data_IF_786078091193
#
_entry.id   IF_786078091193
#
_cell.length_a   1.000
_cell.length_b   1.000
_cell.length_c   1.000
_cell.angle_alpha   90.00
_cell.angle_beta   90.00
_cell.angle_gamma   90.00
#
_symmetry.space_group_name_H-M   'P 1'
#
loop_
_entity.id
_entity.type
_entity.pdbx_description
1 polymer ?
#
# COMPACT_ATOMS: atom_id res chain seq x y z
N UNK A 1 13.72 0.86 13.59
CA UNK A 1 13.71 0.70 12.63
C UNK A 1 12.43 0.79 11.97
N UNK A 2 11.44 1.92 11.79
CA UNK A 2 10.07 1.25 11.53
C UNK A 2 10.56 0.84 9.01
N UNK A 3 11.05 1.25 8.81
CA UNK A 3 11.47 0.92 7.32
C UNK A 3 12.12 -0.40 6.67
N UNK A 4 11.26 -1.26 7.64
CA UNK A 4 11.95 -2.97 7.50
C UNK A 4 10.90 -3.82 6.08
N UNK A 5 11.01 -4.45 5.43
CA UNK A 5 10.77 -5.52 4.95
C UNK A 5 11.09 -6.98 5.77
N UNK A 6 11.84 -6.76 6.65
CA UNK A 6 12.06 -8.35 7.48
C UNK A 6 10.55 -8.71 8.27
N UNK A 7 10.82 -9.45 8.61
CA UNK A 7 9.76 -10.71 9.65
C UNK A 7 10.57 -11.19 10.36
N UNK A 8 11.69 -10.73 10.97
CA UNK A 8 12.38 -11.94 11.62
C UNK A 8 13.44 -11.00 12.46
N UNK A 9 13.45 -11.34 13.76
CA UNK A 9 14.59 -10.73 14.08
C UNK A 9 16.29 -11.67 14.37
N UNK A 10 17.46 -11.42 14.27
CA UNK A 10 18.81 -12.19 14.25
C UNK A 10 18.72 -12.54 15.89
N UNK A 11 19.93 -13.51 16.01
CA UNK A 11 20.01 -14.14 17.85
C UNK A 11 20.46 -13.65 18.58
N UNK A 12 20.88 -12.02 18.03
CA UNK A 12 21.78 -11.28 18.89
C UNK A 12 20.33 -10.84 20.32
N UNK A 13 19.10 -10.53 19.23
CA UNK A 13 18.01 -9.42 19.46
C UNK A 13 17.16 -10.25 20.63
N UNK A 14 17.83 -11.96 20.90
CA UNK A 14 16.56 -12.84 21.14
C UNK A 14 17.03 -12.29 23.01
N UNK A 15 17.86 -12.23 23.60
CA UNK A 15 18.69 -11.96 24.96
C UNK A 15 17.80 -10.66 25.22
N UNK A 16 17.36 -9.57 24.59
CA UNK A 16 16.71 -7.94 24.80
C UNK A 16 15.40 -8.24 25.14
N UNK A 17 14.82 -9.44 24.77
CA UNK A 17 13.56 -10.02 24.32
C UNK A 17 13.06 -9.29 26.36
N UNK A 18 13.23 -10.14 27.20
CA UNK A 18 12.88 -9.28 28.23
C UNK A 18 12.68 -8.35 29.21
N UNK A 19 13.76 -7.43 29.19
CA UNK A 19 13.94 -6.07 29.14
C UNK A 19 12.66 -5.51 28.27
N UNK A 20 12.86 -5.76 26.62
CA UNK A 20 11.53 -5.18 26.14
C UNK A 20 10.05 -5.95 26.78
N UNK A 21 10.11 -6.74 26.91
CA UNK A 21 8.53 -7.41 27.65
C UNK A 21 8.28 -6.48 29.12
N UNK A 22 9.42 -6.18 30.02
CA UNK A 22 9.41 -5.49 31.04
C UNK A 22 9.34 -3.86 30.55
N UNK A 23 9.50 -3.53 29.93
CA UNK A 23 9.25 -1.73 29.16
C UNK A 23 7.92 -1.76 28.61
N UNK A 24 7.45 -2.68 28.14
CA UNK A 24 5.72 -2.74 27.52
C UNK A 24 5.15 -2.78 28.74
N UNK A 25 5.58 -3.21 30.10
CA UNK A 25 4.65 -3.17 31.50
C UNK A 25 3.82 -2.30 31.54
N UNK A 26 2.80 -1.34 31.07
CA UNK A 26 1.75 -0.77 31.17
C UNK A 26 0.41 -1.07 30.57
N UNK A 27 -0.70 -0.44 31.31
CA UNK A 27 -2.13 -0.88 30.84
C UNK A 27 -2.88 -1.88 30.28
N UNK A 28 -2.98 -1.95 29.07
CA UNK A 28 -3.70 -3.47 28.60
C UNK A 28 -2.43 -5.12 28.29
N UNK A 29 -1.37 -4.01 28.48
CA UNK A 29 -0.81 -5.34 28.10
C UNK A 29 0.73 -6.03 29.63
N UNK A 30 -0.20 -5.41 30.61
CA UNK A 30 0.35 -6.67 31.56
C UNK A 30 -0.30 -8.10 32.06
N UNK A 31 -1.50 -7.98 31.76
CA UNK A 31 -2.24 -9.18 31.81
C UNK A 31 -1.44 -10.65 30.87
N UNK A 32 -1.15 -9.65 29.58
CA UNK A 32 -0.15 -10.83 28.36
C UNK A 32 0.93 -10.86 28.85
N UNK A 33 1.78 -9.83 29.63
CA UNK A 33 3.39 -10.32 29.67
C UNK A 33 3.58 -10.58 30.94
N UNK A 34 2.98 -10.67 31.84
CA UNK A 34 3.08 -11.69 33.23
C UNK A 34 3.62 -12.64 32.84
N UNK A 35 2.51 -13.92 31.89
CA UNK A 35 2.84 -15.16 32.03
C UNK A 35 4.11 -15.11 31.20
N UNK A 36 4.25 -14.45 29.98
CA UNK A 36 5.37 -14.85 29.28
C UNK A 36 6.75 -14.31 30.39
N UNK A 37 6.95 -13.59 31.29
CA UNK A 37 7.59 -13.06 32.11
C UNK A 37 8.11 -14.37 33.23
N UNK A 38 7.18 -15.23 33.44
CA UNK A 38 7.22 -15.97 34.65
C UNK A 38 7.90 -17.45 33.75
N UNK A 39 7.92 -17.49 32.26
CA UNK A 39 8.82 -18.72 31.53
C UNK A 39 9.67 -18.26 30.75
N UNK A 40 10.59 -18.91 30.51
CA UNK A 40 11.60 -19.08 29.70
C UNK A 40 11.04 -18.68 27.73
N UNK A 41 11.60 -17.82 27.81
CA UNK A 41 10.89 -17.45 26.22
C UNK A 41 11.53 -18.56 25.37
N UNK A 42 10.76 -19.14 24.49
CA UNK A 42 11.56 -20.06 23.94
C UNK A 42 11.72 -19.79 21.96
N UNK A 43 12.49 -18.66 21.43
CA UNK A 43 12.61 -18.83 20.15
C UNK A 43 12.77 -19.71 19.34
N UNK A 44 12.30 -19.62 18.37
CA UNK A 44 12.54 -20.62 17.00
C UNK A 44 12.45 -19.89 15.51
N UNK A 45 12.77 -20.72 14.73
CA UNK A 45 12.65 -20.26 13.48
C UNK A 45 11.78 -19.35 12.55
N UNK A 46 10.06 -19.23 13.53
CA UNK A 46 8.78 -18.56 13.08
C UNK A 46 9.08 -17.12 13.13
N UNK A 47 10.19 -16.70 14.20
CA UNK A 47 10.40 -15.37 14.10
C UNK A 47 12.23 -15.11 14.52
N UNK A 48 13.10 -16.08 14.73
CA UNK A 48 14.34 -15.37 14.79
C UNK A 48 15.22 -16.18 13.74
N UNK A 49 15.65 -16.02 12.79
CA UNK A 49 16.63 -16.20 11.62
C UNK A 49 17.55 -15.16 11.17
N UNK A 50 18.33 -15.46 11.33
CA UNK A 50 19.28 -14.59 10.60
C UNK A 50 19.74 -14.35 9.32
N UNK A 51 19.70 -15.42 8.22
CA UNK A 51 19.38 -15.73 7.81
C UNK A 51 18.16 -14.47 6.42
N UNK A 52 17.36 -14.60 7.21
CA UNK A 52 15.95 -13.75 7.16
C UNK A 52 15.80 -12.18 6.92
N UNK A 53 17.03 -12.25 8.00
CA UNK A 53 17.26 -10.69 8.00
C UNK A 53 18.13 -10.07 7.05
N UNK A 54 17.66 -8.90 7.00
CA UNK A 54 18.89 -8.27 5.54
C UNK A 54 19.03 -6.86 5.96
N UNK A 55 19.32 -5.32 6.29
CA UNK A 55 19.65 -4.68 6.51
C UNK A 55 18.87 -4.19 8.35
N UNK A 56 17.98 -4.53 8.12
CA UNK A 56 16.69 -4.46 9.43
C UNK A 56 15.86 -5.25 9.53
N UNK A 57 15.74 -6.05 11.07
CA UNK A 57 14.93 -6.79 11.59
C UNK A 57 13.73 -6.25 11.60
N UNK A 58 12.71 -6.78 12.04
CA UNK A 58 11.51 -6.66 12.70
C UNK A 58 11.16 -5.55 12.98
N UNK A 59 9.95 -4.33 12.80
CA UNK A 59 9.65 -3.87 14.07
C UNK A 59 9.01 -4.20 15.11
N UNK A 60 10.24 -3.91 16.44
CA UNK A 60 9.48 -4.54 17.91
C UNK A 60 9.20 -3.59 18.80
N UNK A 61 8.85 -3.43 19.64
CA UNK A 61 8.97 -2.48 20.68
C UNK A 61 10.93 -2.52 21.70
N UNK A 62 11.17 -0.82 21.86
CA UNK A 62 12.09 -1.02 22.37
C UNK A 62 12.48 -1.23 23.91
N UNK A 63 13.32 -0.94 24.40
CA UNK A 63 13.71 -1.79 26.42
C UNK A 63 13.17 0.09 26.74
N UNK A 64 12.85 0.77 26.11
CA UNK A 64 12.29 1.54 26.73
C UNK A 64 10.95 1.87 27.48
N UNK A 65 11.03 2.51 28.88
CA UNK A 65 9.69 2.11 29.00
C UNK A 65 8.83 2.99 28.08
N UNK A 66 7.02 2.54 28.15
CA UNK A 66 6.34 3.51 27.54
C UNK A 66 5.13 4.06 28.06
N UNK A 67 5.36 5.23 27.96
CA UNK A 67 4.20 5.96 28.59
C UNK A 67 3.13 6.28 27.52
N UNK A 68 1.93 5.42 28.10
CA UNK A 68 0.84 5.28 26.82
C UNK A 68 -0.15 6.29 26.99
N UNK A 69 0.35 7.16 28.01
CA UNK A 69 -0.33 8.54 28.26
C UNK A 69 -0.12 9.62 27.14
N UNK A 70 1.24 9.72 27.15
CA UNK A 70 2.14 10.84 26.20
C UNK A 70 1.43 10.28 24.81
N UNK A 71 1.27 9.02 24.45
CA UNK A 71 0.91 8.99 22.72
C UNK A 71 -0.12 9.02 22.65
N UNK A 72 -0.72 10.21 21.10
CA UNK A 72 -1.70 10.70 20.42
C UNK A 72 -2.71 9.29 20.43
N UNK A 73 -4.31 9.74 19.79
CA UNK A 73 -4.88 8.49 19.64
C UNK A 73 -4.33 7.22 18.92
N UNK A 74 -4.03 8.47 17.34
CA UNK A 74 -3.25 7.17 16.41
C UNK A 74 -1.85 6.79 16.66
N UNK A 75 -0.92 7.23 17.25
CA UNK A 75 0.42 6.50 18.10
C UNK A 75 -0.24 5.65 19.00
N UNK A 76 -0.97 5.78 19.79
CA UNK A 76 -1.78 4.64 20.59
C UNK A 76 -2.03 3.45 19.87
N UNK A 77 -2.63 3.95 18.82
CA UNK A 77 -3.41 2.25 18.04
C UNK A 77 -2.40 1.80 17.01
N UNK A 78 -1.31 2.47 16.54
CA UNK A 78 -0.40 1.75 15.72
C UNK A 78 0.78 1.52 16.82
N UNK A 79 0.81 1.79 17.67
CA UNK A 79 1.90 0.54 18.89
C UNK A 79 1.13 -0.06 19.77
N UNK A 80 -0.29 -0.20 19.74
CA UNK A 80 -1.10 -1.09 20.12
C UNK A 80 -1.34 -2.84 18.89
N UNK A 81 -1.18 -2.48 17.94
CA UNK A 81 -0.87 -3.14 16.93
C UNK A 81 0.59 -4.02 16.57
N UNK A 82 1.68 -3.25 17.08
CA UNK A 82 3.43 -3.56 16.89
C UNK A 82 3.31 -4.35 18.36
N UNK A 83 2.86 -3.89 19.70
CA UNK A 83 2.77 -4.41 20.60
C UNK A 83 1.65 -5.84 20.86
N UNK A 84 0.64 -5.91 20.41
CA UNK A 84 0.01 -7.14 20.23
C UNK A 84 0.48 -8.14 19.31
N UNK A 85 1.53 -7.64 18.05
CA UNK A 85 1.57 -8.29 17.24
C UNK A 85 3.34 -8.98 17.67
N UNK A 86 3.77 -8.50 18.32
CA UNK A 86 5.27 -8.81 19.16
C UNK A 86 4.50 -9.61 20.09
N UNK A 87 4.40 -9.31 21.24
CA UNK A 87 3.26 -10.90 22.06
C UNK A 87 3.01 -11.79 21.21
N UNK A 88 2.10 -11.95 19.98
CA UNK A 88 1.17 -12.80 19.80
C UNK A 88 2.65 -13.66 19.12
N UNK A 89 3.66 -13.57 18.85
CA UNK A 89 4.80 -14.48 18.29
C UNK A 89 5.06 -15.53 19.44
N UNK A 90 5.62 -14.43 20.53
CA UNK A 90 6.03 -15.31 21.69
C UNK A 90 4.91 -16.46 22.45
N UNK A 91 3.89 -16.02 22.57
CA UNK A 91 2.89 -16.90 22.26
C UNK A 91 2.93 -18.19 21.74
N UNK A 92 1.91 -19.62 22.53
CA UNK A 92 1.98 -20.80 22.03
C UNK A 92 0.89 -20.58 20.50
N UNK A 93 1.20 -21.47 20.16
CA UNK A 93 0.22 -21.94 18.64
C UNK A 93 -1.75 -21.68 19.30
N UNK A 94 -2.03 -21.77 18.66
CA UNK A 94 -3.65 -21.62 18.82
C UNK A 94 -4.05 -22.94 18.63
N UNK A 95 -4.38 -23.83 19.42
CA UNK A 95 -4.96 -25.19 19.11
C UNK A 95 -6.70 -25.80 19.28
N UNK A 96 -7.17 -26.73 18.16
CA UNK A 96 -8.47 -26.63 18.17
C UNK A 96 -8.24 -28.40 17.78
N UNK A 97 -9.29 -28.84 18.24
CA UNK A 97 -9.77 -30.34 17.26
C UNK A 97 -10.74 -29.59 16.13
N UNK A 98 -10.37 -30.64 14.98
CA UNK A 98 -11.72 -29.94 14.05
C UNK A 98 -11.94 -31.67 13.60
N UNK A 99 -13.40 -31.47 13.59
CA UNK A 99 -14.53 -32.86 13.02
C UNK A 99 -14.54 -32.78 11.34
N UNK A 100 -14.23 -33.93 10.39
CA UNK A 100 -14.81 -34.01 9.05
C UNK A 100 -15.43 -34.84 8.96
N UNK A 101 -16.82 -34.46 8.95
CA UNK A 101 -18.03 -35.80 8.33
C UNK A 101 -18.10 -35.46 7.01
N UNK A 102 -18.07 -37.00 6.13
CA UNK A 102 -18.20 -36.87 4.81
C UNK A 102 -19.52 -37.90 4.71
N UNK A 103 -20.37 -37.40 4.68
CA UNK A 103 -22.19 -38.31 3.85
C UNK A 103 -22.09 -38.16 2.64
N UNK A 104 -22.57 -39.91 2.43
CA UNK A 104 -22.88 -39.77 1.11
C UNK A 104 -24.18 -39.89 0.72
N UNK A 105 -24.74 -39.15 0.21
CA UNK A 105 -26.27 -39.03 -0.14
C UNK A 105 -26.68 -39.43 -1.51
N UNK A 106 -27.24 -40.17 -2.06
CA UNK A 106 -27.57 -40.66 -3.29
C UNK A 106 -26.51 -40.63 -4.40
N UNK A 107 -25.12 -41.42 -3.83
CA UNK A 107 -23.85 -41.37 -4.19
C UNK A 107 -22.84 -40.55 -3.97
N UNK A 108 -23.13 -39.32 -3.73
CA UNK A 108 -22.62 -38.05 -3.65
C UNK A 108 -21.84 -37.40 -2.87
N UNK A 109 -20.57 -37.20 -2.26
CA UNK A 109 -19.85 -36.79 -1.06
C UNK A 109 -20.35 -35.16 -0.85
N UNK A 110 -20.68 -35.22 0.38
CA UNK A 110 -21.09 -34.27 1.10
C UNK A 110 -20.45 -33.92 2.39
N UNK A 111 -19.71 -32.94 2.56
CA UNK A 111 -18.69 -32.26 3.49
C UNK A 111 -19.19 -32.03 4.80
N UNK A 112 -19.32 -31.91 5.99
CA UNK A 112 -19.47 -30.81 6.84
C UNK A 112 -17.84 -30.74 7.89
N UNK A 113 -17.62 -30.13 8.14
CA UNK A 113 -16.64 -29.62 9.28
C UNK A 113 -17.29 -28.91 10.28
N UNK A 114 -16.49 -29.30 11.56
CA UNK A 114 -16.61 -28.78 12.91
C UNK A 114 -15.44 -28.40 13.37
N UNK A 115 -15.66 -27.19 14.78
CA UNK A 115 -14.07 -27.10 15.28
C UNK A 115 -14.46 -26.67 16.47
N UNK A 116 -13.53 -27.43 17.20
CA UNK A 116 -13.80 -27.16 19.06
C UNK A 116 -11.82 -26.73 19.57
N UNK A 117 -12.61 -25.01 19.93
CA UNK A 117 -10.99 -24.62 20.43
C UNK A 117 -10.63 -25.03 21.49
N UNK A 118 -9.44 -25.85 21.52
CA UNK A 118 -8.52 -26.27 22.95
C UNK A 118 -7.42 -25.34 23.19
N UNK A 119 -7.54 -24.12 22.53
CA UNK A 119 -6.39 -23.54 23.35
C UNK A 119 -6.07 -22.49 22.68
N UNK A 120 -6.52 -21.26 22.94
CA UNK A 120 -6.42 -20.17 21.94
C UNK A 120 -5.11 -19.56 21.59
N UNK A 121 -3.71 -19.49 22.55
CA UNK A 121 -2.71 -19.44 22.03
C UNK A 121 -2.35 -17.87 21.99
N UNK A 122 -1.38 -17.63 20.74
CA UNK A 122 -1.35 -16.14 20.57
C UNK A 122 -2.84 -15.62 20.17
N UNK A 123 -3.78 -16.39 20.04
CA UNK A 123 -4.98 -15.60 20.12
C UNK A 123 -6.32 -14.87 20.58
N UNK A 124 -5.39 -15.18 21.51
CA UNK A 124 -6.06 -14.52 23.17
C UNK A 124 -5.60 -13.06 23.16
N UNK A 125 -4.28 -12.74 22.66
CA UNK A 125 -4.45 -11.36 22.23
C UNK A 125 -5.18 -10.37 21.41
N UNK A 126 -6.16 -11.03 20.84
CA UNK A 126 -7.37 -10.44 19.80
C UNK A 126 -8.31 -10.30 20.30
N UNK A 127 -8.82 -11.05 21.46
CA UNK A 127 -10.07 -11.00 21.69
C UNK A 127 -11.01 -9.55 21.80
N UNK A 128 -10.47 -8.50 22.15
CA UNK A 128 -10.72 -7.43 21.98
C UNK A 128 -11.37 -6.69 20.90
N UNK A 129 -11.84 -7.24 19.63
CA UNK A 129 -12.17 -7.12 18.40
C UNK A 129 -13.38 -8.03 18.49
N UNK A 130 -14.32 -6.79 19.22
CA UNK A 130 -15.81 -8.10 18.41
C UNK A 130 -15.99 -7.61 17.39
N UNK A 131 -16.68 -8.05 16.12
CA UNK A 131 -17.22 -7.71 15.26
C UNK A 131 -15.99 -7.55 13.77
N UNK A 132 -14.95 -8.38 14.28
CA UNK A 132 -14.20 -8.51 13.36
C UNK A 132 -14.15 -9.85 12.72
N UNK A 133 -15.63 -10.20 12.20
CA UNK A 133 -15.39 -11.70 11.32
C UNK A 133 -14.20 -12.30 10.21
N UNK A 134 -13.07 -12.94 10.91
CA UNK A 134 -12.25 -13.54 9.85
C UNK A 134 -12.53 -13.47 8.68
N UNK A 135 -13.15 -13.09 7.36
CA UNK A 135 -13.74 -13.29 6.13
C UNK A 135 -13.82 -14.82 5.96
N UNK A 136 -14.98 -15.44 6.49
CA UNK A 136 -15.68 -16.70 5.94
C UNK A 136 -16.39 -16.66 4.96
N UNK A 137 -15.65 -16.01 3.73
CA UNK A 137 -16.54 -16.05 2.37
C UNK A 137 -15.67 -17.43 1.93
N UNK A 138 -14.67 -17.83 2.23
CA UNK A 138 -14.47 -19.58 1.80
C UNK A 138 -14.42 -20.22 2.85
N UNK A 139 -14.69 -20.36 3.97
CA UNK A 139 -15.01 -21.15 5.24
C UNK A 139 -16.16 -22.12 5.75
N UNK A 140 -16.44 -23.23 5.50
CA UNK A 140 -17.70 -23.43 6.19
C UNK A 140 -17.94 -23.04 7.89
N UNK A 141 -18.78 -22.76 7.79
CA UNK A 141 -19.12 -22.05 9.14
C UNK A 141 -18.65 -22.93 10.46
N UNK A 142 -18.28 -21.80 11.53
CA UNK A 142 -17.73 -22.68 12.70
C UNK A 142 -18.76 -23.30 13.27
N UNK A 143 -19.26 -24.48 13.13
CA UNK A 143 -20.10 -25.66 14.46
C UNK A 143 -19.54 -26.71 14.90
N UNK A 144 -20.13 -26.54 15.92
CA UNK A 144 -19.99 -27.68 16.91
C UNK A 144 -20.52 -29.07 15.89
N UNK A 145 -19.52 -30.33 15.83
CA UNK A 145 -20.16 -31.19 15.13
C UNK A 145 -20.37 -32.53 16.37
N UNK A 146 -21.04 -32.95 16.47
CA UNK A 146 -21.14 -33.96 17.83
C UNK A 146 -20.47 -35.61 16.72
N UNK A 147 -19.54 -35.79 17.42
CA UNK A 147 -18.94 -37.18 17.30
C UNK A 147 -20.00 -38.06 16.38
N UNK A 148 -19.54 -38.96 15.00
CA UNK A 148 -20.74 -39.87 14.30
C UNK A 148 -19.63 -40.72 14.66
N UNK A 149 -20.68 -41.84 14.34
CA UNK A 149 -19.79 -43.50 14.03
C UNK A 149 -19.72 -43.75 12.86
N UNK A 150 -18.78 -44.11 12.33
CA UNK A 150 -18.67 -44.24 10.57
C UNK A 150 -19.29 -45.78 10.49
N UNK A 151 -20.29 -45.38 9.14
CA UNK A 151 -21.32 -46.34 8.98
C UNK A 151 -22.61 -45.81 9.06
N UNK A 152 -22.79 -44.74 10.02
CA UNK A 152 -24.36 -44.44 10.35
C UNK A 152 -25.24 -43.68 9.87
N UNK A 153 -26.13 -44.23 9.74
CA UNK A 153 -27.49 -43.49 8.63
C UNK A 153 -27.82 -42.85 9.12
N UNK A 154 -28.32 -41.36 8.36
CA UNK A 154 -28.94 -40.10 8.63
C UNK A 154 -29.94 -40.43 7.41
N UNK A 155 -31.27 -39.69 7.60
CA UNK A 155 -32.15 -39.03 6.92
C UNK A 155 -31.67 -37.51 6.70
N UNK A 156 -32.09 -37.41 5.35
CA UNK A 156 -32.10 -36.32 4.88
C UNK A 156 -33.22 -35.23 5.05
N UNK A 157 -33.66 -34.62 5.71
CA UNK A 157 -34.62 -33.62 6.02
C UNK A 157 -35.18 -32.63 4.81
N UNK A 158 -34.23 -32.30 4.70
CA UNK A 158 -34.51 -31.44 3.18
C UNK A 158 -33.31 -30.55 2.81
N UNK A 159 -33.84 -30.34 1.42
CA UNK A 159 -32.50 -29.88 0.47
C UNK A 159 -32.64 -28.41 -0.03
N UNK A 160 -31.42 -27.51 0.28
CA UNK A 160 -31.84 -26.30 -0.32
C UNK A 160 -31.06 -26.16 -1.57
N UNK A 161 -31.26 -25.28 -2.47
CA UNK A 161 -31.05 -24.78 -3.70
C UNK A 161 -30.21 -23.87 -3.41
N UNK A 162 -28.78 -23.32 -3.35
CA UNK A 162 -28.68 -21.87 -3.36
C UNK A 162 -27.85 -21.73 -4.41
N UNK A 163 -28.84 -21.08 -4.99
CA UNK A 163 -28.37 -20.17 -6.37
C UNK A 163 -27.35 -19.19 -5.90
N UNK A 164 -26.09 -19.00 -6.32
CA UNK A 164 -24.72 -18.01 -6.43
C UNK A 164 -24.59 -17.58 -7.98
N UNK A 165 -23.75 -16.50 -7.69
CA UNK A 165 -23.79 -16.14 -9.24
C UNK A 165 -21.57 -15.40 -9.10
N UNK A 166 -20.94 -15.59 -9.67
CA UNK A 166 -19.62 -15.22 -9.65
C UNK A 166 -19.54 -13.63 -9.56
N UNK A 167 -18.32 -13.02 -8.47
CA UNK A 167 -18.22 -11.77 -8.49
C UNK A 167 -17.27 -11.23 -9.29
N UNK A 168 -17.36 -10.00 -9.93
CA UNK A 168 -16.02 -9.55 -10.45
C UNK A 168 -14.91 -9.45 -9.43
N UNK A 169 -13.88 -9.53 -9.75
CA UNK A 169 -12.60 -9.23 -9.28
C UNK A 169 -12.35 -7.33 -8.15
N UNK A 170 -11.80 -8.04 -7.00
CA UNK A 170 -12.35 -6.86 -5.99
C UNK A 170 -11.84 -5.78 -6.70
N UNK A 171 -11.74 -4.36 -6.32
CA UNK A 171 -11.22 -3.07 -6.80
C UNK A 171 -9.81 -3.17 -4.95
N UNK A 172 -8.95 -2.51 -5.90
CA UNK A 172 -7.89 -2.33 -5.02
C UNK A 172 -8.47 -1.48 -3.78
N UNK A 173 -8.04 -1.46 -2.19
CA UNK A 173 -8.09 -0.61 -1.15
C UNK A 173 -6.54 -0.02 -1.19
N UNK A 174 -6.43 0.60 -0.67
CA UNK A 174 -4.56 0.98 0.20
C UNK A 174 -3.81 -0.23 0.08
N UNK A 175 -4.33 -0.91 1.16
CA UNK A 175 -3.81 -1.92 1.74
C UNK A 175 -3.62 -3.22 0.69
N UNK A 176 -4.42 -3.49 -0.29
CA UNK A 176 -4.64 -4.04 -1.33
C UNK A 176 -3.44 -4.06 -2.18
N UNK A 177 -3.77 -2.81 -2.50
CA UNK A 177 -2.08 -2.07 -3.68
C UNK A 177 -1.26 -2.12 -3.24
N UNK A 178 -0.86 -1.62 -1.77
CA UNK A 178 0.41 -1.93 -1.08
C UNK A 178 0.87 -3.37 -0.93
N UNK A 179 0.02 -4.61 -0.61
CA UNK A 179 0.59 -6.08 -1.14
C UNK A 179 0.64 -6.27 -2.32
N UNK A 180 -0.36 -5.52 -3.21
CA UNK A 180 0.27 -6.07 -4.90
C UNK A 180 1.86 -5.44 -5.19
N UNK A 181 2.05 -3.98 -4.54
CA UNK A 181 3.48 -3.67 -4.63
C UNK A 181 4.00 -4.51 -3.95
N UNK A 182 4.43 -5.34 -2.98
CA UNK A 182 5.16 -6.40 -2.17
C UNK A 182 5.07 -7.65 -3.05
N UNK A 183 4.31 -7.70 -3.72
CA UNK A 183 4.52 -9.26 -4.17
C UNK A 183 3.21 -8.92 -6.04
N UNK A 184 4.30 -7.88 -7.08
CA UNK A 184 3.87 -7.92 -8.42
C UNK A 184 4.18 -9.41 -9.10
N UNK A 185 5.00 -9.95 -8.53
CA UNK A 185 5.72 -11.53 -9.68
C UNK A 185 3.80 -12.24 -10.12
N UNK A 186 2.87 -12.03 -9.95
CA UNK A 186 1.60 -12.16 -10.19
C UNK A 186 1.13 -12.00 -11.67
N UNK A 187 2.02 -10.66 -11.72
CA UNK A 187 2.01 -9.55 -13.16
C UNK A 187 2.75 -10.39 -14.38
N UNK A 188 4.08 -10.95 -13.84
CA UNK A 188 4.53 -11.53 -14.74
C UNK A 188 5.04 -12.45 -15.16
N UNK A 189 5.19 -13.07 -16.28
CA UNK A 189 4.73 -13.98 -17.20
C UNK A 189 6.29 -14.75 -16.98
N UNK A 190 7.43 -14.16 -17.30
CA UNK A 190 9.16 -14.73 -17.09
C UNK A 190 8.39 -15.47 -15.49
N UNK A 191 9.84 -16.54 -15.51
CA UNK A 191 9.58 -16.97 -13.95
C UNK A 191 10.67 -16.24 -13.48
N UNK A 192 11.64 -16.03 -14.26
CA UNK A 192 13.20 -15.76 -13.55
C UNK A 192 12.80 -14.08 -13.08
N UNK A 193 12.41 -13.79 -14.18
CA UNK A 193 12.10 -12.48 -13.71
C UNK A 193 11.38 -12.38 -12.11
N UNK A 194 10.14 -13.20 -12.39
CA UNK A 194 8.95 -13.34 -11.08
C UNK A 194 9.90 -13.88 -10.04
N UNK A 195 10.70 -14.62 -9.95
CA UNK A 195 11.58 -14.99 -8.65
C UNK A 195 12.21 -13.88 -8.17
N UNK A 196 13.33 -13.05 -8.91
CA UNK A 196 13.34 -11.78 -8.39
C UNK A 196 12.70 -11.09 -7.82
N UNK A 197 12.02 -10.79 -8.40
CA UNK A 197 10.57 -9.69 -7.69
C UNK A 197 10.00 -10.29 -6.41
N UNK A 198 10.02 -11.24 -5.86
CA UNK A 198 9.97 -12.16 -4.71
C UNK A 198 10.27 -11.53 -3.72
N UNK A 199 11.37 -10.86 -3.57
CA UNK A 199 12.43 -10.08 -2.74
C UNK A 199 12.37 -8.40 -3.07
N UNK A 200 12.43 -7.93 -3.99
CA UNK A 200 12.42 -6.32 -3.97
C UNK A 200 10.92 -5.94 -4.14
N UNK A 201 9.76 -6.88 -4.88
CA UNK A 201 8.87 -5.35 -5.69
C UNK A 201 8.74 -4.88 -6.32
N UNK A 202 8.12 -3.96 -6.00
CA UNK A 202 7.76 -2.65 -6.48
C UNK A 202 7.92 -1.59 -6.01
N UNK A 203 9.07 -0.86 -5.56
CA UNK A 203 9.47 0.27 -4.43
C UNK A 203 9.74 -0.72 -3.79
N UNK A 204 10.47 0.61 -2.81
CA UNK A 204 10.71 -0.14 -1.20
C UNK A 204 9.35 0.09 -0.51
N UNK A 205 10.01 -0.53 0.70
CA UNK A 205 8.80 -0.23 2.19
C UNK A 205 8.86 1.19 2.36
N UNK A 206 10.08 2.53 2.24
CA UNK A 206 10.05 3.65 2.50
C UNK A 206 9.27 4.55 1.44
N UNK A 207 9.12 4.20 0.46
CA UNK A 207 8.77 4.89 -1.16
C UNK A 207 7.03 4.08 -1.29
N UNK A 208 6.72 3.33 -1.11
CA UNK A 208 5.67 2.55 -1.56
C UNK A 208 4.30 3.73 -1.35
N UNK A 209 3.99 3.50 -0.29
CA UNK A 209 2.97 4.78 0.43
C UNK A 209 2.91 6.14 -0.22
N UNK A 210 4.52 7.03 -0.54
CA UNK A 210 4.26 8.09 -1.13
C UNK A 210 3.80 7.89 -2.42
N UNK A 211 4.20 6.75 -3.22
CA UNK A 211 3.85 6.85 -4.55
C UNK A 211 2.43 6.70 -4.21
N UNK A 212 1.94 6.00 -3.68
CA UNK A 212 0.37 5.93 -3.81
C UNK A 212 -0.33 7.50 -3.53
N UNK A 213 0.31 7.95 -2.99
CA UNK A 213 0.15 9.63 -2.53
C UNK A 213 0.75 10.53 -3.67
N UNK A 214 1.01 10.39 -4.21
CA UNK A 214 1.55 10.70 -5.73
C UNK A 214 0.74 10.71 -6.49
N UNK A 215 0.23 9.70 -6.69
CA UNK A 215 -0.88 9.17 -7.69
C UNK A 215 -2.35 9.76 -7.31
N UNK A 216 -2.61 10.10 -5.78
CA UNK A 216 -3.70 10.67 -5.73
C UNK A 216 -3.42 12.76 -6.12
N UNK A 217 -2.24 13.22 -5.14
CA UNK A 217 -1.93 14.59 -5.61
C UNK A 217 -1.89 14.74 -7.22
N UNK A 218 -1.54 13.65 -7.91
CA UNK A 218 -1.51 13.67 -9.58
C UNK A 218 -2.80 13.43 -10.24
N UNK A 219 -3.82 13.22 -9.44
CA UNK A 219 -5.39 12.87 -9.79
C UNK A 219 -5.46 11.59 -11.02
N UNK A 220 -4.23 10.39 -10.83
CA UNK A 220 -4.71 9.42 -11.44
C UNK A 220 -5.64 8.65 -11.28
N UNK A 221 -5.68 8.36 -9.54
CA UNK A 221 -6.68 7.97 -8.63
C UNK A 221 -7.33 8.70 -7.93
N UNK A 222 -8.34 8.07 -7.77
CA UNK A 222 -9.43 8.61 -6.35
C UNK A 222 -10.38 7.68 -5.72
N UNK A 223 -10.41 8.10 -4.39
CA UNK A 223 -10.96 6.97 -3.67
C UNK A 223 -13.12 7.41 -3.36
N UNK A 224 -13.20 5.62 -3.83
CA UNK A 224 -14.85 5.77 -3.64
C UNK A 224 -14.82 4.65 -2.29
N UNK A 225 -15.40 5.01 -1.05
CA UNK A 225 -15.35 5.04 0.29
C UNK A 225 -14.15 3.93 0.64
N UNK A 226 -13.72 2.62 0.13
CA UNK A 226 -12.60 1.91 0.25
C UNK A 226 -11.95 1.70 -0.51
N UNK A 227 -12.46 2.31 -1.81
CA UNK A 227 -11.48 1.12 -2.96
C UNK A 227 -11.23 2.52 -4.00
N UNK A 228 -10.18 1.57 -4.36
CA UNK A 228 -9.08 2.53 -5.44
C UNK A 228 -9.87 2.64 -6.92
N UNK A 229 -9.68 3.77 -7.31
CA UNK A 229 -10.65 3.83 -8.77
C UNK A 229 -9.89 4.94 -9.55
N UNK A 230 -9.47 4.02 -10.77
CA UNK A 230 -8.78 5.11 -11.58
C UNK A 230 -9.16 6.11 -12.11
N UNK A 231 -8.97 7.54 -12.58
CA UNK A 231 -9.78 8.64 -13.06
C UNK A 231 -9.89 8.78 -14.64
N UNK A 232 -10.50 9.21 -15.29
CA UNK A 232 -10.79 9.55 -16.90
C UNK A 232 -9.16 9.77 -17.17
N UNK A 233 -8.41 10.66 -16.35
CA UNK A 233 -6.95 11.02 -16.61
C UNK A 233 -6.04 9.73 -16.42
N UNK A 234 -6.08 9.26 -15.10
CA UNK A 234 -5.62 7.73 -15.56
C UNK A 234 -5.44 6.91 -16.26
N UNK A 235 -6.80 6.57 -16.48
CA UNK A 235 -7.04 5.58 -17.85
C UNK A 235 -6.10 6.15 -18.87
N UNK A 236 -6.35 7.36 -19.72
CA UNK A 236 -5.64 7.58 -20.58
C UNK A 236 -4.45 7.79 -20.70
N UNK A 237 -3.67 8.27 -19.36
CA UNK A 237 -2.24 7.87 -19.06
C UNK A 237 -1.69 6.56 -19.68
N UNK A 238 -2.27 5.78 -19.30
CA UNK A 238 -1.95 4.15 -19.50
C UNK A 238 -1.90 3.64 -21.02
N UNK A 239 -3.33 4.61 -21.50
CA UNK A 239 -3.19 3.97 -23.14
C UNK A 239 -2.10 5.21 -23.98
N UNK A 240 -1.86 6.10 -23.44
CA UNK A 240 -0.78 6.51 -24.25
C UNK A 240 1.19 6.61 -23.36
N UNK A 241 1.13 6.24 -22.56
CA UNK A 241 2.81 5.59 -22.06
C UNK A 241 2.85 4.22 -23.09
N UNK A 242 4.53 4.11 -22.80
CA UNK A 242 4.92 3.33 -23.48
C UNK A 242 4.85 2.03 -22.82
N UNK A 243 4.25 0.98 -23.39
CA UNK A 243 4.03 -0.48 -23.07
C UNK A 243 4.68 -0.67 -21.61
N UNK A 244 5.82 -0.69 -21.95
CA UNK A 244 7.28 -1.74 -20.76
C UNK A 244 7.10 -0.63 -19.91
N UNK A 245 6.59 0.97 -19.79
CA UNK A 245 6.69 1.92 -18.33
C UNK A 245 5.12 1.52 -17.62
N UNK A 246 4.09 0.31 -17.99
CA UNK A 246 2.67 0.36 -17.96
C UNK A 246 3.11 -1.87 -17.05
N UNK A 247 4.28 -1.95 -17.53
CA UNK A 247 4.21 -3.57 -16.90
C UNK A 247 5.89 -3.55 -15.59
N UNK A 248 5.10 -3.86 -14.64
CA UNK A 248 6.26 -4.34 -13.35
C UNK A 248 7.94 -5.17 -14.19
N UNK A 249 7.25 -5.73 -15.59
CA UNK A 249 8.91 -6.51 -15.91
C UNK A 249 9.89 -5.66 -16.43
N UNK A 250 9.82 -4.61 -16.57
CA UNK A 250 11.35 -3.59 -16.77
C UNK A 250 11.72 -3.17 -15.50
N UNK A 251 10.63 -3.10 -14.32
CA UNK A 251 11.36 -2.73 -13.03
C UNK A 251 12.41 -4.53 -12.60
N UNK A 252 11.61 -5.40 -12.86
CA UNK A 252 12.12 -6.59 -12.48
C UNK A 252 13.54 -6.61 -13.28
N UNK A 253 13.77 -6.50 -14.62
CA UNK A 253 14.70 -6.54 -15.55
C UNK A 253 16.04 -5.51 -14.34
N UNK A 254 15.57 -4.49 -14.50
CA UNK A 254 16.51 -3.27 -13.70
C UNK A 254 16.95 -3.91 -12.60
N UNK A 255 16.38 -5.06 -11.33
CA UNK A 255 16.52 -5.33 -10.66
C UNK A 255 17.51 -6.39 -10.15
N UNK A 256 17.07 -7.13 -11.65
CA UNK A 256 18.58 -8.20 -12.29
C UNK A 256 19.42 -7.54 -12.78
N UNK A 257 19.54 -5.95 -13.25
CA UNK A 257 21.34 -5.86 -13.62
C UNK A 257 21.52 -4.97 -12.31
N UNK A 258 20.66 -4.81 -11.55
CA UNK A 258 21.82 -3.93 -10.00
C UNK A 258 22.43 -5.14 -9.52
N UNK A 259 21.80 -6.49 -9.15
CA UNK A 259 22.03 -7.84 -8.39
C UNK A 259 23.50 -7.97 -9.44
N UNK A 260 23.01 -8.20 -11.05
CA UNK A 260 24.63 -8.52 -11.75
C UNK A 260 25.73 -7.49 -11.49
N UNK A 261 25.52 -5.94 -11.14
CA UNK A 261 26.60 -5.29 -10.82
C UNK A 261 27.14 -5.60 -9.82
N UNK A 262 26.51 -5.69 -8.41
CA UNK A 262 26.55 -6.34 -7.29
C UNK A 262 27.53 -7.47 -7.10
N UNK A 263 27.38 -8.60 -8.29
CA UNK A 263 28.06 -9.30 -8.00
C UNK A 263 29.20 -9.69 -9.23
N UNK A 264 29.50 -8.17 -9.73
CA UNK A 264 30.59 -8.32 -10.54
C UNK A 264 30.47 -8.98 -12.33
N UNK A 265 29.34 -9.16 -12.12
CA UNK A 265 28.79 -9.35 -13.71
C UNK A 265 28.71 -8.50 -14.63
N UNK A 266 27.88 -7.91 -14.41
CA UNK A 266 27.97 -6.26 -15.39
C UNK A 266 28.71 -4.42 -14.92
N UNK A 267 28.80 -3.92 -15.75
CA UNK A 267 29.17 -2.96 -15.61
C UNK A 267 27.83 -1.33 -15.71
N UNK A 268 28.04 -0.79 -14.42
CA UNK A 268 27.16 0.62 -14.35
C UNK A 268 27.05 1.56 -15.89
N UNK A 269 28.47 1.31 -16.50
CA UNK A 269 28.01 2.31 -17.79
C UNK A 269 27.44 1.96 -18.72
N UNK A 270 27.59 0.43 -18.70
CA UNK A 270 26.88 -0.23 -19.81
C UNK A 270 25.46 -0.32 -19.23
N UNK A 271 24.83 -0.61 -18.36
CA UNK A 271 23.38 -0.36 -17.83
C UNK A 271 22.92 1.29 -18.36
N UNK A 272 23.81 2.27 -18.03
CA UNK A 272 23.20 3.72 -18.05
C UNK A 272 23.18 4.06 -19.57
N UNK A 273 23.95 3.53 -20.16
CA UNK A 273 23.97 3.23 -21.52
C UNK A 273 22.96 3.14 -22.30
N UNK A 274 22.19 1.53 -22.05
CA UNK A 274 20.92 1.23 -22.24
C UNK A 274 19.85 2.01 -21.87
N UNK A 275 19.80 2.33 -20.68
CA UNK A 275 18.67 2.90 -20.24
C UNK A 275 18.63 4.10 -21.05
N UNK A 276 19.66 4.66 -21.41
CA UNK A 276 19.51 6.36 -22.43
C UNK A 276 19.17 5.57 -24.11
N UNK A 277 19.39 4.81 -24.36
CA UNK A 277 19.22 4.31 -25.23
C UNK A 277 17.31 3.86 -25.32
N UNK A 278 16.65 2.98 -24.49
CA UNK A 278 15.32 2.55 -24.36
C UNK A 278 14.76 3.70 -24.16
N UNK A 279 15.17 5.35 -23.35
CA UNK A 279 14.46 6.50 -23.24
C UNK A 279 14.37 6.94 -24.72
N UNK A 280 15.31 7.14 -25.30
CA UNK A 280 15.35 7.88 -26.77
C UNK A 280 14.45 7.40 -27.50
N UNK A 281 14.07 5.63 -27.34
CA UNK A 281 13.42 4.99 -27.81
C UNK A 281 11.81 5.35 -28.00
N UNK A 282 11.74 5.14 -26.71
CA UNK A 282 10.06 5.60 -26.10
C UNK A 282 9.80 6.78 -26.07
N UNK A 283 10.35 7.81 -26.41
CA UNK A 283 10.80 8.98 -26.64
C UNK A 283 10.43 9.20 -28.25
N UNK A 284 11.09 8.46 -28.79
CA UNK A 284 10.65 8.57 -30.67
C UNK A 284 9.63 7.66 -31.03
N UNK A 285 9.21 7.06 -30.09
CA UNK A 285 7.48 6.22 -29.97
C UNK A 285 6.63 7.17 -29.88
N UNK A 286 6.41 7.57 -28.62
CA UNK A 286 5.53 8.28 -28.01
C UNK A 286 5.74 10.20 -28.96
N UNK A 287 6.73 10.75 -29.54
CA UNK A 287 6.23 11.78 -30.79
C UNK A 287 5.71 11.33 -31.95
N UNK A 288 6.32 9.61 -32.44
CA UNK A 288 5.25 9.52 -33.87
C UNK A 288 4.39 9.24 -33.42
N UNK A 289 3.54 8.46 -32.14
CA UNK A 289 2.34 8.39 -31.57
C UNK A 289 1.45 9.98 -32.10
N UNK A 290 -0.19 9.91 -32.75
CA UNK A 290 -0.84 10.39 -32.82
C UNK A 290 -1.94 11.06 -31.75
N UNK A 291 -2.08 9.71 -30.68
CA UNK A 291 -2.91 9.70 -29.81
C UNK A 291 -2.94 11.01 -28.62
N UNK A 292 -3.62 11.53 -28.47
CA UNK A 292 -3.58 12.87 -27.62
C UNK A 292 -3.99 12.57 -26.37
N UNK A 293 -3.75 13.21 -25.60
CA UNK A 293 -4.63 13.43 -24.06
C UNK A 293 -5.72 14.39 -24.61
N UNK A 294 -7.17 13.98 -23.99
CA UNK A 294 -8.42 14.76 -23.64
C UNK A 294 -9.17 14.56 -22.40
N UNK A 295 -8.80 15.85 -21.64
CA UNK A 295 -9.75 16.31 -20.37
C UNK A 295 -11.11 16.32 -20.74
N UNK A 296 -11.81 15.43 -20.08
CA UNK A 296 -13.11 15.51 -19.97
C UNK A 296 -13.31 15.90 -19.17
N UNK A 297 -12.97 17.02 -18.31
CA UNK A 297 -13.82 17.35 -16.75
C UNK A 297 -12.89 19.00 -17.20
N UNK A 298 -13.31 19.06 -18.09
CA UNK A 298 -13.21 20.93 -18.10
C UNK A 298 -14.49 21.47 -17.91
N UNK A 299 -14.26 22.30 -17.11
CA UNK A 299 -15.37 23.78 -16.63
C UNK A 299 -15.60 24.96 -17.04
N UNK A 300 -16.69 25.69 -17.33
CA UNK A 300 -16.61 27.08 -17.84
C UNK A 300 -15.96 28.09 -17.13
N UNK A 301 -15.46 27.35 -15.99
CA UNK A 301 -15.07 28.71 -14.98
C UNK A 301 -13.20 28.78 -15.41
N UNK A 302 -13.29 30.36 -16.42
CA UNK A 302 -11.62 30.33 -16.54
C UNK A 302 -10.42 30.55 -15.24
N UNK A 303 -9.64 30.08 -15.22
CA UNK A 303 -8.23 30.54 -14.85
C UNK A 303 -8.23 31.84 -14.49
N UNK A 304 -7.97 32.86 -13.36
CA UNK A 304 -7.71 34.00 -12.77
C UNK A 304 -6.36 34.56 -13.35
N UNK A 305 -5.75 33.55 -13.48
CA UNK A 305 -4.33 33.75 -14.05
C UNK A 305 -4.14 33.59 -15.40
N UNK A 306 -4.33 32.87 -15.98
CA UNK A 306 -4.15 32.85 -17.52
C UNK A 306 -5.14 32.47 -18.53
N UNK A 307 -6.57 33.21 -17.97
CA UNK A 307 -7.96 32.59 -18.47
C UNK A 307 -7.99 31.56 -19.33
N UNK A 308 -7.96 30.26 -19.05
CA UNK A 308 -7.57 28.98 -19.57
C UNK A 308 -8.90 28.34 -18.68
N UNK A 309 -9.67 27.92 -19.41
CA UNK A 309 -10.87 27.08 -18.90
C UNK A 309 -10.30 25.67 -17.89
N UNK A 310 -10.36 26.15 -16.84
CA UNK A 310 -10.07 24.84 -15.16
C UNK A 310 -10.82 23.63 -15.40
N UNK A 311 -10.36 22.56 -15.08
CA UNK A 311 -10.35 21.67 -14.81
C UNK A 311 -11.10 20.88 -13.62
N UNK A 312 -12.33 20.39 -13.77
CA UNK A 312 -12.62 19.77 -11.65
C UNK A 312 -12.22 18.83 -11.49
N UNK A 313 -11.66 18.65 -10.23
CA UNK A 313 -10.74 17.28 -9.83
C UNK A 313 -11.31 17.09 -8.83
N UNK A 314 -11.08 15.76 -8.23
CA UNK A 314 -11.78 15.19 -7.44
C UNK A 314 -10.37 15.38 -5.79
N UNK A 315 -10.18 16.07 -4.82
CA UNK A 315 -8.92 15.80 -4.20
C UNK A 315 -9.61 15.15 -2.70
N UNK A 316 -8.13 14.83 -1.78
CA UNK A 316 -8.91 14.63 -0.80
C UNK A 316 -9.69 15.14 0.04
N UNK A 317 -10.05 17.19 0.15
CA UNK A 317 -10.16 17.77 0.73
C UNK A 317 -11.92 18.30 -0.12
N UNK A 318 -12.38 17.23 -1.28
CA UNK A 318 -12.80 17.81 -2.01
C UNK A 318 -12.94 18.19 -3.27
N UNK A 319 -13.93 18.63 -4.08
CA UNK A 319 -13.90 19.03 -5.66
C UNK A 319 -12.88 20.38 -5.54
N UNK A 320 -11.75 19.89 -6.55
CA UNK A 320 -11.18 21.42 -6.92
C UNK A 320 -11.03 21.89 -7.74
N UNK A 321 -10.71 23.21 -8.28
CA UNK A 321 -10.40 23.65 -10.14
C UNK A 321 -9.17 23.64 -10.44
N UNK A 322 -8.36 22.94 -10.98
CA UNK A 322 -7.32 22.73 -11.27
C UNK A 322 -6.94 23.94 -12.59
N UNK A 323 -6.04 24.77 -13.28
CA UNK A 323 -5.50 25.16 -14.08
C UNK A 323 -5.04 23.39 -15.28
N UNK A 324 -5.40 23.55 -16.10
CA UNK A 324 -4.86 22.59 -17.36
C UNK A 324 -3.63 23.11 -17.88
N UNK A 325 -3.34 24.34 -17.33
CA UNK A 325 -2.09 24.95 -18.07
C UNK A 325 -0.73 24.18 -17.15
N UNK A 326 0.08 23.55 -17.16
CA UNK A 326 1.31 23.25 -15.87
C UNK A 326 1.53 24.03 -15.62
N UNK A 327 2.41 25.56 -16.78
CA UNK A 327 3.39 26.24 -16.41
C UNK A 327 2.47 27.66 -15.58
N UNK A 328 0.93 27.44 -15.64
CA UNK A 328 0.42 28.17 -14.94
C UNK A 328 -0.07 27.50 -13.53
N UNK A 329 -0.05 26.74 -12.95
CA UNK A 329 -0.15 25.50 -11.98
C UNK A 329 -1.28 26.46 -10.82
N UNK A 330 -2.25 27.37 -11.19
CA UNK A 330 -3.34 27.42 -10.18
C UNK A 330 -4.26 26.51 -9.90
N UNK A 331 -4.56 26.91 -8.64
CA UNK A 331 -5.56 25.82 -7.81
C UNK A 331 -6.35 26.65 -6.98
N UNK A 332 -7.75 26.29 -6.98
CA UNK A 332 -8.58 26.40 -6.34
C UNK A 332 -9.62 25.53 -5.48
N UNK A 333 -10.49 25.53 -4.84
CA UNK A 333 -11.40 24.75 -4.19
C UNK A 333 -12.83 24.88 -4.81
N UNK A 334 -13.69 24.38 -5.37
CA UNK A 334 -14.64 24.58 -6.52
C UNK A 334 -15.89 25.18 -6.20
N UNK A 335 -15.80 25.12 -4.64
CA UNK A 335 -17.18 26.05 -3.48
C UNK A 335 -15.88 26.78 -2.55
N UNK A 336 -16.35 28.23 -3.21
CA UNK A 336 -15.61 29.32 -2.48
C UNK A 336 -16.08 28.62 -0.73
N UNK A 337 -15.70 28.29 -0.23
CA UNK A 337 -16.36 28.64 1.69
C UNK A 337 -17.05 29.83 1.83
N UNK A 338 -18.13 29.69 1.90
CA UNK A 338 -19.39 30.96 2.46
C UNK A 338 -19.24 30.99 3.73
N UNK A 339 -18.05 31.25 4.76
CA UNK A 339 -17.97 31.23 5.75
C UNK A 339 -16.77 32.01 6.14
N UNK A 340 -15.91 33.09 6.00
CA UNK A 340 -16.26 34.31 7.25
C UNK A 340 -16.65 35.17 6.74
N UNK A 341 -18.22 35.90 7.38
CA UNK A 341 -18.21 37.08 7.15
C UNK A 341 -18.14 38.51 6.81
N UNK A 342 -17.12 38.39 5.64
CA UNK A 342 -16.86 40.37 4.60
C UNK A 342 -17.08 39.60 3.64
N UNK A 343 -18.39 40.67 3.24
CA UNK A 343 -18.65 40.43 1.78
C UNK A 343 -17.86 40.77 0.58
N UNK A 344 -17.98 40.32 -0.08
CA UNK A 344 -17.23 40.30 -1.64
C UNK A 344 -16.85 42.21 -2.00
N UNK A 345 -16.00 42.45 -1.50
CA UNK A 345 -15.51 43.81 -1.90
C UNK A 345 -13.90 43.71 -2.60
N UNK A 346 -13.90 44.66 -3.65
CA UNK A 346 -12.55 44.62 -4.02
C UNK A 346 -11.39 44.61 -3.14
N UNK A 347 -11.81 45.34 -1.93
CA UNK A 347 -10.75 45.83 -1.04
C UNK A 347 -10.34 43.81 -0.49
N UNK A 348 -11.06 42.99 -0.42
CA UNK A 348 -10.72 41.69 0.06
C UNK A 348 -9.59 40.89 -0.71
N UNK A 349 -10.29 40.77 -2.09
CA UNK A 349 -9.68 40.76 -3.13
C UNK A 349 -8.07 40.96 -3.19
N UNK A 350 -7.95 42.83 -3.12
CA UNK A 350 -6.81 43.11 -2.86
C UNK A 350 -6.06 43.01 -1.82
N UNK A 351 -6.46 42.30 -0.96
CA UNK A 351 -6.04 41.68 0.60
C UNK A 351 -5.20 40.53 0.34
N UNK A 352 -6.30 39.44 -0.44
CA UNK A 352 -5.75 38.14 -0.41
C UNK A 352 -4.67 38.18 -1.63
N UNK A 353 -4.43 39.11 -2.47
CA UNK A 353 -3.45 39.04 -3.63
C UNK A 353 -2.57 39.77 -2.51
N UNK A 354 -2.45 40.32 -1.74
CA UNK A 354 -1.05 41.08 -0.86
C UNK A 354 -1.24 39.52 0.13
N UNK A 355 -1.38 39.10 0.67
CA UNK A 355 -1.34 37.85 1.50
C UNK A 355 -0.99 36.77 0.91
N UNK A 356 -1.09 36.59 -0.67
CA UNK A 356 -0.53 35.11 -1.32
C UNK A 356 0.69 36.22 -1.73
N UNK A 357 0.89 37.20 -1.86
CA UNK A 357 2.60 37.61 -2.85
C UNK A 357 3.31 38.05 -1.54
N UNK A 358 2.82 37.88 -0.32
CA UNK A 358 3.79 37.94 1.29
C UNK A 358 3.99 36.74 1.83
N UNK A 359 3.16 35.75 1.70
CA UNK A 359 3.44 34.27 2.43
C UNK A 359 3.42 33.03 0.91
N UNK A 360 2.95 33.35 0.03
CA UNK A 360 3.77 32.48 -1.25
C UNK A 360 5.16 32.45 -0.71
N UNK A 361 5.74 31.40 -0.41
CA UNK A 361 7.10 30.59 -0.76
C UNK A 361 7.29 30.46 -1.74
N UNK A 362 8.14 32.14 -2.29
CA UNK A 362 8.85 32.36 -3.57
C UNK A 362 9.68 31.46 -4.12
N UNK A 363 9.63 30.07 -3.42
CA UNK A 363 10.02 28.95 -3.80
C UNK A 363 9.83 28.65 -5.38
N UNK A 364 10.59 28.42 -6.45
CA UNK A 364 10.26 28.34 -7.78
C UNK A 364 9.52 26.80 -7.89
N UNK A 365 8.25 26.63 -7.69
CA UNK A 365 7.36 25.73 -7.93
C UNK A 365 8.42 25.03 -9.00
N UNK A 366 8.69 23.89 -9.08
CA UNK A 366 9.08 22.69 -9.68
C UNK A 366 9.29 23.37 -11.39
N UNK A 367 10.99 23.24 -11.41
CA UNK A 367 11.33 22.94 -12.83
C UNK A 367 11.26 21.65 -12.78
N UNK A 368 10.54 21.36 -13.55
CA UNK A 368 9.97 20.15 -14.36
C UNK A 368 12.02 19.29 -14.93
N UNK A 369 12.59 18.56 -14.55
CA UNK A 369 13.46 18.18 -15.21
C UNK A 369 13.33 18.49 -16.91
N UNK A 370 12.41 18.41 -17.77
CA UNK A 370 11.56 18.54 -18.86
C UNK A 370 12.59 20.30 -19.21
N UNK A 371 11.99 20.79 -18.21
CA UNK A 371 12.10 22.44 -18.49
C UNK A 371 13.58 22.70 -18.31
N UNK A 372 14.38 21.89 -17.40
CA UNK A 372 16.11 22.07 -17.58
C UNK A 372 16.33 21.64 -18.57
N UNK A 373 16.01 20.29 -19.17
CA UNK A 373 16.25 19.69 -20.25
C UNK A 373 15.88 20.64 -21.55
N UNK A 374 14.83 21.50 -21.45
CA UNK A 374 14.36 22.59 -23.12
C UNK A 374 15.38 23.33 -22.89
N UNK A 375 15.89 23.82 -21.40
CA UNK A 375 16.73 25.44 -21.43
C UNK A 375 18.23 24.62 -21.98
N UNK A 376 18.35 23.74 -21.44
CA UNK A 376 19.78 23.21 -21.86
C UNK A 376 20.05 23.25 -23.31
N UNK A 377 19.11 22.27 -23.50
CA UNK A 377 19.12 22.14 -25.33
C UNK A 377 19.01 23.78 -26.20
N UNK A 378 18.27 23.86 -26.11
CA UNK A 378 18.34 25.72 -26.40
C UNK A 378 19.50 26.79 -26.03
N UNK A 379 20.38 26.43 -24.49
CA UNK A 379 21.79 26.69 -24.62
C UNK A 379 22.50 26.17 -25.64
N UNK A 380 22.78 24.80 -25.93
CA UNK A 380 23.37 23.91 -26.29
C UNK A 380 23.25 24.42 -28.06
N UNK A 381 21.86 24.85 -28.46
CA UNK A 381 21.77 25.58 -30.07
C UNK A 381 22.42 27.11 -29.90
N UNK A 382 22.37 27.69 -29.01
CA UNK A 382 22.84 29.32 -29.21
C UNK A 382 24.30 29.08 -28.76
N UNK A 383 25.40 27.72 -28.84
CA UNK A 383 26.63 27.56 -28.62
C UNK A 383 27.15 27.27 -29.74
N UNK A 384 26.36 26.72 -30.78
CA UNK A 384 26.75 25.78 -32.02
C UNK A 384 26.41 26.88 -33.14
N UNK A 385 25.82 27.77 -32.59
CA UNK A 385 25.73 28.86 -33.86
C UNK A 385 26.29 30.10 -33.43
N UNK A 386 27.21 30.17 -32.50
CA UNK A 386 28.34 30.94 -32.50
C UNK A 386 29.67 30.39 -32.50
#
# INVERSE_FOLDING_TARGET
>A
YPRTDSRYITKDVVSTLPARLQAMQAGPYIEYIRPLLSQKIQPGKRFVDDSKVTDHHAIIPTEQHVNLAALSVDEKKLYDLIARRFLAVLYPAHRYEQTTITTIVEGEPFISRGKVVKDLGWRALNIKTPGKEENQEENLPEQLLIEQRQGEHKKVEYCHLKRSKTKPPARYTEATLLTAMESPGKFIEDEELREIMKGSGLGTPATRADIIEKLFNSFYIERKGKELIPTAKGIQLIGLAPAALTSPELTAQWEQHLTDISRGKSSKGKIIAGIRDDAREMINGVVQASTEYKPTNITKKPCPVCGKHMLIVNGKRGKMLVCPDRNCGHRQPEKESKHIGLGNSKRTSQMNQKLINQYSDKEEIGTNIGELLQAALAKKKSKDEK
#
